data_IF_057361705884
#
_entry.id   IF_057361705884
#
_cell.length_a   1.000
_cell.length_b   1.000
_cell.length_c   1.000
_cell.angle_alpha   90.00
_cell.angle_beta   90.00
_cell.angle_gamma   90.00
#
_symmetry.space_group_name_H-M   'P 1'
#
loop_
_entity.id
_entity.type
_entity.pdbx_description
1 polymer ?
#
# COMPACT_ATOMS: atom_id res chain seq x y z
N UNK A 1 -4.43 5.51 21.29
CA UNK A 1 -3.62 5.04 21.48
C UNK A 1 -3.23 4.27 22.64
N UNK A 2 -4.26 3.47 23.38
CA UNK A 2 -4.55 2.35 23.89
C UNK A 2 -5.04 1.33 23.24
N UNK A 3 -5.90 1.44 22.09
CA UNK A 3 -6.20 0.50 21.17
C UNK A 3 -5.42 -0.49 20.40
N UNK A 4 -3.99 0.29 19.53
CA UNK A 4 -3.70 -0.58 18.87
C UNK A 4 -4.08 -0.24 17.76
N UNK A 5 -4.41 -0.67 16.22
CA UNK A 5 -4.50 -0.96 15.32
C UNK A 5 -6.03 -1.49 14.97
N UNK A 6 -6.85 -0.62 14.93
CA UNK A 6 -8.75 -1.10 15.40
C UNK A 6 -9.19 -1.30 13.64
N UNK A 7 -8.73 -0.36 12.65
CA UNK A 7 -8.54 -0.82 11.35
C UNK A 7 -7.67 -0.99 10.47
N UNK A 8 -7.92 -2.15 9.47
CA UNK A 8 -6.84 -2.46 8.18
C UNK A 8 -7.42 -2.50 7.41
N UNK A 9 -7.71 -1.96 5.85
CA UNK A 9 -8.23 -2.52 5.17
C UNK A 9 -7.12 -1.51 3.64
N UNK A 10 -7.56 -2.45 2.38
CA UNK A 10 -6.35 -2.21 1.17
C UNK A 10 -7.36 -0.89 0.72
N UNK A 11 -6.43 -0.24 0.16
CA UNK A 11 -6.84 1.48 -0.72
C UNK A 11 -7.42 0.94 -2.19
N UNK A 12 -8.63 -0.15 -2.66
CA UNK A 12 -8.91 -0.33 -3.49
C UNK A 12 -10.58 -0.02 -3.76
N UNK A 13 -11.08 0.30 -4.38
CA UNK A 13 -12.40 0.14 -4.51
C UNK A 13 -13.02 -0.54 -6.23
N UNK A 14 -14.09 -1.26 -6.20
CA UNK A 14 -14.75 -1.60 -7.42
C UNK A 14 -16.31 -0.65 -7.94
N UNK A 15 -16.15 -0.31 -9.01
CA UNK A 15 -16.56 0.13 -10.18
C UNK A 15 -17.50 -0.56 -11.08
N UNK A 16 -18.82 -0.52 -10.81
CA UNK A 16 -19.73 -0.80 -12.04
C UNK A 16 -19.40 0.13 -13.12
N UNK A 17 -18.53 -0.23 -14.44
CA UNK A 17 -18.95 0.63 -15.39
C UNK A 17 -20.05 0.87 -16.19
N UNK A 18 -21.14 0.21 -15.73
CA UNK A 18 -22.02 0.35 -16.61
C UNK A 18 -23.39 1.41 -15.84
N UNK A 19 -22.90 1.58 -14.53
CA UNK A 19 -23.76 2.65 -13.67
C UNK A 19 -23.31 3.40 -12.68
N UNK A 20 -21.68 3.36 -13.30
CA UNK A 20 -20.89 4.33 -12.80
C UNK A 20 -20.63 4.39 -10.91
N UNK A 21 -21.27 3.17 -10.46
CA UNK A 21 -21.62 3.34 -9.14
C UNK A 21 -20.43 2.53 -8.31
N UNK A 22 -19.93 3.06 -7.14
CA UNK A 22 -19.15 1.87 -6.35
C UNK A 22 -19.96 1.11 -5.84
N UNK A 23 -19.80 -0.27 -6.10
CA UNK A 23 -20.07 -1.12 -5.62
C UNK A 23 -19.74 -1.90 -4.21
N UNK A 24 -18.05 -2.21 -3.83
CA UNK A 24 -17.06 -2.66 -3.45
C UNK A 24 -15.92 -1.68 -2.85
N UNK A 25 -15.55 -1.81 -1.00
CA UNK A 25 -14.01 -1.60 -1.41
C UNK A 25 -13.47 -1.96 -0.59
N UNK A 26 -12.36 -1.76 -0.29
CA UNK A 26 -11.25 -2.46 0.39
C UNK A 26 -11.31 -4.13 0.52
N UNK A 27 -11.22 -4.93 1.15
CA UNK A 27 -11.54 -6.18 1.30
C UNK A 27 -12.28 -7.16 0.53
N UNK A 28 -13.62 -6.31 0.67
CA UNK A 28 -14.47 -6.87 -0.53
C UNK A 28 -14.04 -6.80 -2.16
N UNK A 29 -13.34 -5.45 -2.40
CA UNK A 29 -12.63 -5.19 -3.90
C UNK A 29 -11.61 -5.96 -3.96
N UNK A 30 -11.15 -5.79 -3.07
CA UNK A 30 -9.48 -7.00 -3.41
C UNK A 30 -10.00 -8.34 -3.67
N UNK A 31 -10.90 -9.22 -3.10
CA UNK A 31 -11.17 -10.45 -3.65
C UNK A 31 -11.66 -10.42 -4.71
N UNK A 32 -11.96 -9.01 -5.54
CA UNK A 32 -12.45 -9.34 -6.91
C UNK A 32 -11.08 -9.68 -7.95
N UNK A 33 -10.00 -9.12 -7.51
CA UNK A 33 -8.94 -9.02 -8.40
C UNK A 33 -8.69 -10.85 -9.50
N UNK A 34 -8.47 -10.47 -10.15
CA UNK A 34 -8.41 -11.24 -11.41
C UNK A 34 -9.83 -11.95 -11.30
N UNK A 35 -11.07 -11.38 -10.97
CA UNK A 35 -11.82 -13.17 -10.77
C UNK A 35 -13.15 -11.74 -11.52
N UNK A 36 -13.04 -10.27 -11.82
CA UNK A 36 -14.00 -9.34 -11.80
C UNK A 36 -14.71 -9.61 -13.18
N UNK A 37 -15.76 -9.74 -13.32
CA UNK A 37 -16.42 -9.35 -14.31
C UNK A 37 -16.25 -8.11 -15.55
N UNK A 38 -15.89 -8.11 -16.74
CA UNK A 38 -15.44 -7.23 -17.35
C UNK A 38 -16.40 -5.95 -17.39
N UNK A 39 -17.77 -5.90 -16.57
CA UNK A 39 -18.22 -4.28 -16.41
C UNK A 39 -17.62 -3.79 -14.95
N UNK A 40 -17.10 -4.61 -14.63
CA UNK A 40 -16.46 -4.42 -12.79
C UNK A 40 -15.21 -3.55 -12.99
N UNK A 41 -14.13 -2.46 -12.55
CA UNK A 41 -13.10 -1.79 -12.95
C UNK A 41 -12.97 -1.58 -11.65
N UNK A 42 -11.92 -2.36 -11.41
CA UNK A 42 -10.76 -2.25 -10.21
C UNK A 42 -9.86 -1.16 -10.04
N UNK A 43 -10.38 0.15 -9.41
CA UNK A 43 -9.68 1.23 -9.00
C UNK A 43 -9.16 0.76 -8.08
N UNK A 44 -7.75 1.44 -8.32
CA UNK A 44 -6.73 2.09 -6.81
C UNK A 44 -6.16 3.39 -6.67
N UNK A 45 -7.04 4.32 -6.25
CA UNK A 45 -7.23 5.55 -6.09
C UNK A 45 -6.35 6.37 -5.77
N UNK A 46 -5.04 6.15 -4.97
CA UNK A 46 -3.74 6.19 -4.37
C UNK A 46 -2.58 5.59 -5.19
N UNK A 47 -1.73 5.90 -5.98
CA UNK A 47 -0.65 5.31 -6.72
C UNK A 47 0.53 6.10 -6.13
N UNK A 48 1.60 5.32 -5.40
CA UNK A 48 2.85 5.94 -5.24
C UNK A 48 2.99 7.12 -3.92
N UNK A 49 1.75 6.89 -3.29
CA UNK A 49 1.43 8.10 -2.15
C UNK A 49 0.53 9.45 -3.09
N UNK A 50 0.14 9.40 -4.06
CA UNK A 50 -0.38 10.52 -5.27
C UNK A 50 -2.10 9.99 -5.56
N UNK A 51 -2.60 10.71 -4.97
CA UNK A 51 -4.22 10.65 -5.27
C UNK A 51 -4.57 10.62 -6.49
N UNK A 52 -4.90 9.48 -7.28
CA UNK A 52 -5.02 9.43 -8.88
C UNK A 52 -6.59 9.98 -9.05
N UNK A 53 -7.82 9.10 -8.19
CA UNK A 53 -8.84 9.13 -8.42
C UNK A 53 -9.24 10.01 -6.85
N UNK A 54 -9.68 11.14 -6.91
CA UNK A 54 -10.37 11.80 -5.65
C UNK A 54 -11.87 11.50 -5.42
N UNK A 55 -12.84 11.07 -6.56
CA UNK A 55 -13.75 10.34 -5.89
C UNK A 55 -13.53 9.26 -5.13
N UNK A 56 -13.18 8.48 -5.92
CA UNK A 56 -12.60 6.84 -5.20
C UNK A 56 -12.11 7.04 -3.75
N UNK A 57 -10.73 7.99 -3.52
CA UNK A 57 -10.34 8.20 -2.29
C UNK A 57 -11.42 8.91 -1.37
N UNK A 58 -12.08 9.87 -1.79
CA UNK A 58 -13.40 10.47 -0.98
C UNK A 58 -14.16 9.70 -0.25
N UNK A 59 -14.69 8.16 -1.30
CA UNK A 59 -15.40 7.69 -0.72
C UNK A 59 -14.99 6.25 -0.03
N UNK A 60 -13.86 6.14 -0.48
CA UNK A 60 -12.90 5.45 0.90
C UNK A 60 -12.92 6.18 2.19
N UNK A 61 -12.44 7.39 2.13
CA UNK A 61 -12.06 7.53 3.40
C UNK A 61 -13.59 7.79 4.14
N UNK A 62 -14.28 8.62 3.61
CA UNK A 62 -15.54 8.48 4.22
C UNK A 62 -15.96 7.10 4.76
N UNK A 63 -16.11 5.89 4.45
CA UNK A 63 -16.78 4.89 4.68
C UNK A 63 -15.40 4.23 5.78
N UNK A 64 -14.21 4.55 5.54
CA UNK A 64 -13.33 4.00 6.51
C UNK A 64 -13.46 4.88 7.90
N UNK A 65 -13.84 6.14 7.71
CA UNK A 65 -14.08 6.86 8.71
C UNK A 65 -15.36 6.80 9.50
N UNK A 66 -16.40 6.68 8.60
CA UNK A 66 -18.04 5.78 9.31
C UNK A 66 -17.19 4.35 10.42
N UNK A 67 -16.51 3.64 9.46
CA UNK A 67 -16.67 2.30 10.56
C UNK A 67 -15.50 2.46 11.01
N UNK A 68 -15.22 3.26 11.78
CA UNK A 68 -14.35 3.95 12.97
C UNK A 68 -14.92 4.52 13.88
N UNK A 69 -15.43 5.79 13.52
CA UNK A 69 -15.90 6.63 14.04
C UNK A 69 -17.44 6.53 14.39
N UNK A 70 -18.01 5.83 15.11
CA UNK A 70 -19.02 5.29 15.46
C UNK A 70 -20.05 6.34 16.14
N UNK A 71 -19.85 7.50 16.37
CA UNK A 71 -20.56 8.82 17.20
C UNK A 71 -20.28 9.49 16.01
N UNK A 72 -21.66 9.88 15.69
CA UNK A 72 -21.94 11.34 14.78
C UNK A 72 -22.27 12.29 15.38
N UNK A 73 -22.66 12.47 16.93
CA UNK A 73 -22.72 13.65 17.47
C UNK A 73 -21.11 13.83 17.29
N UNK A 74 -19.67 13.62 18.21
CA UNK A 74 -18.70 14.35 18.07
C UNK A 74 -17.92 14.01 16.81
N UNK A 75 -17.78 15.27 16.07
CA UNK A 75 -16.67 15.07 14.69
C UNK A 75 -15.24 14.58 15.38
N UNK A 76 -14.68 13.76 14.74
CA UNK A 76 -13.35 13.24 15.25
C UNK A 76 -12.05 14.47 14.68
N UNK A 77 -10.85 14.52 15.66
CA UNK A 77 -9.98 14.99 14.86
C UNK A 77 -8.87 13.80 14.26
N UNK A 78 -8.46 14.15 13.00
CA UNK A 78 -8.02 12.57 12.32
C UNK A 78 -6.07 13.62 11.88
N UNK A 79 -5.37 12.66 12.19
CA UNK A 79 -4.27 12.78 11.79
C UNK A 79 -4.11 12.10 10.88
N UNK A 80 -3.46 12.43 9.62
CA UNK A 80 -3.21 11.48 8.44
C UNK A 80 -1.65 11.88 8.21
N UNK A 81 -1.07 10.10 8.02
CA UNK A 81 0.13 10.64 7.01
C UNK A 81 0.16 10.77 6.08
N UNK A 82 1.36 11.34 5.27
CA UNK A 82 1.65 11.93 4.37
C UNK A 82 3.21 11.44 3.54
N UNK A 83 3.00 11.30 2.76
CA UNK A 83 4.87 11.21 2.19
C UNK A 83 5.44 12.65 2.60
N UNK A 84 6.83 12.19 3.22
CA UNK A 84 7.74 13.61 3.49
C UNK A 84 7.77 14.72 2.17
N UNK A 85 7.70 14.67 0.97
CA UNK A 85 7.67 14.65 -0.23
C UNK A 85 6.31 15.77 -0.86
N UNK A 86 5.63 15.28 -0.24
CA UNK A 86 3.94 15.79 -1.00
C UNK A 86 4.04 17.58 -0.82
N UNK A 87 3.80 18.07 -2.15
CA UNK A 87 2.79 18.94 -2.78
C UNK A 87 1.58 19.93 -2.11
N UNK A 88 2.21 21.30 -2.18
CA UNK A 88 0.52 21.58 -1.27
C UNK A 88 -0.35 21.63 -1.74
N UNK A 89 -0.59 21.39 -3.04
CA UNK A 89 -1.49 21.30 -3.82
C UNK A 89 -1.99 19.71 -3.61
N UNK A 90 -1.45 18.46 -2.98
CA UNK A 90 -1.99 17.29 -2.36
C UNK A 90 -1.86 17.03 -1.36
N UNK A 91 -1.42 17.97 0.03
CA UNK A 91 -1.53 18.16 1.19
C UNK A 91 -3.12 18.99 0.99
N UNK A 92 -3.14 19.89 0.69
CA UNK A 92 -4.59 20.52 0.76
C UNK A 92 -5.80 19.43 -0.02
N UNK A 93 -5.68 19.09 -0.91
CA UNK A 93 -6.34 17.72 -1.54
C UNK A 93 -6.63 16.54 -0.47
N UNK A 94 -5.62 16.30 0.45
CA UNK A 94 -5.83 15.60 1.79
C UNK A 94 -6.93 15.86 2.83
N UNK A 95 -6.11 17.01 2.80
CA UNK A 95 -7.26 17.33 4.16
C UNK A 95 -8.83 17.87 3.46
N UNK A 96 -8.78 18.45 2.25
CA UNK A 96 -10.25 18.47 1.82
C UNK A 96 -10.78 17.37 2.04
N UNK A 97 -9.98 16.23 1.47
CA UNK A 97 -10.92 15.17 1.28
C UNK A 97 -11.35 14.30 3.28
N UNK A 98 -10.42 14.66 3.62
CA UNK A 98 -10.47 13.90 5.10
C UNK A 98 -11.95 15.24 5.91
N UNK A 99 -11.57 16.10 5.82
CA UNK A 99 -12.71 16.96 6.04
C UNK A 99 -14.06 16.93 5.24
N UNK A 100 -14.31 16.64 4.30
CA UNK A 100 -15.05 16.09 3.21
C UNK A 100 -16.11 14.94 3.89
N UNK A 101 -15.02 14.16 4.50
CA UNK A 101 -15.51 12.85 5.58
C UNK A 101 -16.30 13.10 6.83
N UNK A 102 -15.80 14.51 7.36
CA UNK A 102 -16.68 14.73 8.52
C UNK A 102 -15.97 14.69 9.85
N UNK A 103 -14.39 15.12 9.33
CA UNK A 103 -13.35 15.52 10.20
C UNK A 103 -13.62 16.67 11.02
N UNK A 104 -13.28 16.96 12.36
CA UNK A 104 -13.96 18.40 13.22
C UNK A 104 -12.26 19.15 12.83
N UNK A 105 -11.15 18.43 12.94
CA UNK A 105 -9.80 19.07 12.32
C UNK A 105 -8.54 17.92 11.77
N UNK A 106 -8.09 18.16 10.82
CA UNK A 106 -7.12 17.54 10.48
C UNK A 106 -5.78 17.81 10.48
N UNK A 107 -4.68 17.30 10.97
CA UNK A 107 -3.11 17.44 11.17
C UNK A 107 -2.72 16.50 9.98
N UNK A 108 -1.67 16.92 9.43
CA UNK A 108 -0.88 15.95 8.22
C UNK A 108 0.70 16.03 9.33
N UNK A 109 1.19 14.54 8.97
CA UNK A 109 1.91 14.00 9.52
C UNK A 109 2.98 13.61 8.34
N UNK A 110 4.31 13.34 8.92
CA UNK A 110 5.26 13.09 7.97
C UNK A 110 5.38 11.62 8.02
N UNK A 111 5.21 10.83 6.92
CA UNK A 111 5.14 9.13 7.11
C UNK A 111 6.58 8.64 7.84
N UNK A 112 7.87 9.17 7.67
CA UNK A 112 9.07 9.06 8.22
C UNK A 112 8.76 9.35 9.31
N UNK A 113 8.41 10.37 9.78
CA UNK A 113 8.26 10.73 11.62
C UNK A 113 7.34 9.75 12.42
N UNK A 114 6.27 9.52 11.54
CA UNK A 114 5.15 8.67 12.36
C UNK A 114 6.26 7.18 12.15
N UNK A 115 6.59 7.16 11.40
CA UNK A 115 6.97 5.66 11.71
C UNK A 115 8.25 4.96 12.27
N UNK A 116 8.68 6.35 12.61
CA UNK A 116 9.89 6.90 13.41
C UNK A 116 9.19 6.57 15.29
N UNK A 117 8.53 6.98 15.11
CA UNK A 117 7.37 6.60 16.33
C UNK A 117 7.26 5.95 16.87
N UNK A 118 6.59 5.36 15.91
CA UNK A 118 5.80 3.67 15.96
C UNK A 118 6.93 2.76 16.01
N UNK A 119 8.47 2.96 15.69
CA UNK A 119 9.20 2.17 16.43
C UNK A 119 10.13 2.75 17.30
N UNK A 120 9.60 3.46 17.98
CA UNK A 120 9.80 3.82 19.31
C UNK A 120 11.30 4.22 19.52
N UNK A 121 11.66 5.23 18.83
CA UNK A 121 13.32 6.01 18.14
C UNK A 121 12.88 7.29 19.16
N UNK A 122 13.52 7.53 19.51
CA UNK A 122 13.84 9.01 20.64
C UNK A 122 14.04 10.26 19.99
N UNK A 123 13.13 10.45 19.21
CA UNK A 123 13.95 11.14 17.93
C UNK A 123 13.81 12.39 18.22
N UNK A 124 12.90 13.09 19.67
CA UNK A 124 13.18 14.12 20.50
C UNK A 124 14.37 14.79 21.05
N UNK A 125 15.65 13.57 20.89
CA UNK A 125 16.77 13.97 21.56
C UNK A 125 17.28 14.45 20.30
N UNK A 126 18.72 15.21 20.79
CA UNK A 126 19.49 16.10 19.89
C UNK A 126 20.51 14.83 19.31
N UNK A 127 20.28 14.36 18.96
CA UNK A 127 20.88 13.27 18.00
C UNK A 127 20.03 12.98 16.36
N UNK A 128 21.27 12.51 15.41
CA UNK A 128 20.15 12.38 14.12
C UNK A 128 19.44 10.93 14.07
N UNK A 129 18.32 10.31 14.03
CA UNK A 129 17.78 8.86 13.96
C UNK A 129 17.77 9.02 11.91
N UNK A 130 17.81 7.99 11.47
CA UNK A 130 17.36 7.33 10.00
C UNK A 130 16.48 6.32 10.05
N UNK A 131 15.12 7.03 9.31
CA UNK A 131 14.37 6.09 9.05
C UNK A 131 14.30 5.38 7.78
N UNK A 132 14.14 4.54 7.22
CA UNK A 132 13.61 4.09 5.71
C UNK A 132 12.60 3.29 5.98
N UNK A 133 11.01 3.92 5.48
CA UNK A 133 10.37 3.36 5.06
C UNK A 133 9.86 2.84 4.00
N UNK A 134 9.93 1.30 3.88
CA UNK A 134 9.54 1.06 2.47
C UNK A 134 7.94 0.39 2.52
N UNK A 135 7.37 1.18 1.84
CA UNK A 135 5.46 1.15 1.32
C UNK A 135 5.48 0.70 0.32
N UNK A 136 4.30 0.02 -0.28
CA UNK A 136 3.91 -0.15 -1.67
C UNK A 136 4.33 0.42 -2.89
N UNK A 137 4.47 1.64 -3.01
CA UNK A 137 4.89 2.55 -4.20
C UNK A 137 5.80 3.28 -3.92
N UNK A 138 6.34 4.21 -2.73
CA UNK A 138 7.61 4.56 -2.80
C UNK A 138 8.23 3.81 -1.69
N UNK A 139 9.58 4.68 -1.49
CA UNK A 139 10.39 4.20 -0.51
C UNK A 139 11.04 5.76 0.02
N UNK A 140 10.17 5.92 1.24
CA UNK A 140 10.94 7.36 1.91
C UNK A 140 11.92 7.13 3.06
N UNK A 141 13.05 8.07 2.61
CA UNK A 141 14.37 7.99 3.55
C UNK A 141 14.65 9.32 4.24
N UNK A 142 14.07 9.32 5.32
CA UNK A 142 14.31 10.38 6.39
C UNK A 142 15.47 10.64 7.38
N UNK A 143 15.72 11.85 7.95
CA UNK A 143 17.12 11.79 9.29
C UNK A 143 16.16 13.09 9.87
N UNK A 144 16.04 12.34 11.11
CA UNK A 144 15.11 13.24 12.22
C UNK A 144 16.32 13.47 13.70
N UNK A 145 15.91 14.72 13.97
CA UNK A 145 16.78 15.01 15.45
C UNK A 145 16.01 16.42 16.08
N UNK A 146 16.06 16.27 16.95
CA UNK A 146 14.93 17.29 17.82
C UNK A 146 13.81 17.38 17.40
N UNK A 147 12.90 15.97 17.47
CA UNK A 147 11.26 15.76 17.03
C UNK A 147 10.74 16.83 15.42
N UNK A 148 11.84 17.10 14.70
CA UNK A 148 11.83 17.66 13.27
C UNK A 148 12.38 16.93 12.63
N UNK A 149 12.04 16.80 11.10
CA UNK A 149 12.94 16.08 9.99
C UNK A 149 13.69 17.53 9.93
N UNK A 150 15.24 17.00 9.23
CA UNK A 150 16.52 17.61 8.67
C UNK A 150 16.35 17.42 7.68
N UNK A 151 16.63 16.22 7.10
CA UNK A 151 16.49 15.64 5.42
C UNK A 151 15.10 14.81 4.84
N UNK A 152 15.16 14.60 3.99
CA UNK A 152 14.15 13.51 3.56
C UNK A 152 14.92 13.42 1.91
N UNK A 153 14.66 12.42 1.72
CA UNK A 153 14.56 11.91 0.25
C UNK A 153 13.25 10.68 -0.56
N UNK A 154 13.03 10.66 -1.17
CA UNK A 154 11.67 9.45 -1.92
C UNK A 154 12.32 8.82 -3.55
N UNK A 155 11.79 7.64 -3.65
CA UNK A 155 11.87 7.00 -4.83
C UNK A 155 10.91 6.63 -4.45
N UNK A 156 10.04 6.04 -5.82
CA UNK A 156 9.39 5.51 -6.37
C UNK A 156 9.43 4.00 -6.57
N UNK A 157 10.32 3.71 -5.92
CA UNK A 157 10.66 1.74 -6.10
C UNK A 157 10.28 1.15 -4.64
N UNK A 158 9.24 0.37 -4.18
CA UNK A 158 9.07 -0.15 -3.08
C UNK A 158 8.69 -1.60 -3.61
N UNK A 159 7.56 -1.96 -2.85
CA UNK A 159 6.97 -3.16 -2.50
C UNK A 159 6.28 -3.73 -3.72
N UNK A 160 5.38 -2.83 -4.26
CA UNK A 160 4.87 -3.37 -5.81
C UNK A 160 5.86 -3.50 -7.39
N UNK A 161 6.82 -2.82 -7.29
CA UNK A 161 8.17 -2.83 -8.23
C UNK A 161 9.06 -4.24 -7.62
N UNK A 162 8.85 -4.57 -6.42
CA UNK A 162 8.92 -5.92 -6.32
C UNK A 162 8.43 -7.02 -6.83
N UNK A 163 7.30 -6.95 -6.59
CA UNK A 163 6.04 -8.28 -7.23
C UNK A 163 5.94 -8.16 -8.97
N UNK A 164 6.31 -6.91 -9.43
CA UNK A 164 6.01 -6.48 -10.68
C UNK A 164 7.55 -7.62 -11.34
N UNK A 165 9.13 -7.31 -10.55
CA UNK A 165 10.14 -7.74 -11.04
C UNK A 165 10.26 -9.75 -10.97
N UNK A 166 9.51 -9.71 -9.98
CA UNK A 166 8.86 -11.28 -9.24
C UNK A 166 8.47 -11.98 -10.68
N UNK A 167 7.00 -11.13 -10.47
CA UNK A 167 5.83 -11.85 -11.76
C UNK A 167 6.85 -11.62 -13.18
N UNK A 168 7.90 -10.74 -13.99
CA UNK A 168 8.72 -10.95 -14.76
C UNK A 168 9.64 -12.09 -14.64
N UNK A 169 10.18 -12.16 -13.26
CA UNK A 169 11.43 -13.00 -13.74
C UNK A 169 10.62 -14.93 -13.67
N UNK A 170 9.86 -15.01 -13.13
CA UNK A 170 8.83 -16.22 -12.84
C UNK A 170 8.64 -16.47 -14.30
N UNK A 171 7.91 -15.41 -15.00
CA UNK A 171 7.37 -15.65 -16.26
C UNK A 171 8.71 -15.97 -17.45
N UNK A 172 9.59 -15.43 -16.96
CA UNK A 172 11.14 -15.35 -18.14
C UNK A 172 11.51 -17.00 -18.20
N UNK A 173 11.58 -17.04 -16.46
CA UNK A 173 12.65 -18.44 -16.07
C UNK A 173 11.41 -19.50 -16.19
N UNK A 174 10.35 -20.03 -15.70
CA UNK A 174 9.48 -20.88 -15.45
C UNK A 174 8.51 -20.91 -16.23
N UNK A 175 8.33 -19.57 -17.40
CA UNK A 175 7.20 -19.72 -18.44
C UNK A 175 6.06 -19.48 -18.09
N UNK A 176 6.00 -19.24 -16.57
CA UNK A 176 4.40 -19.19 -16.35
C UNK A 176 4.17 -17.61 -15.59
N UNK A 177 2.99 -17.07 -16.18
CA UNK A 177 2.34 -16.21 -16.04
C UNK A 177 1.48 -16.21 -14.95
N UNK A 178 2.17 -15.63 -13.84
CA UNK A 178 1.28 -15.08 -12.75
C UNK A 178 1.07 -13.72 -12.35
N UNK A 179 -0.77 -14.21 -11.35
CA UNK A 179 -1.27 -12.47 -11.01
C UNK A 179 -0.14 -12.11 -9.72
N UNK A 180 -0.75 -10.68 -9.80
CA UNK A 180 -0.06 -9.24 -8.90
C UNK A 180 -0.16 -9.93 -7.34
N UNK A 181 -1.71 -10.49 -6.84
CA UNK A 181 -1.41 -11.33 -5.92
C UNK A 181 -0.56 -12.29 -5.68
N UNK A 182 -0.15 -13.28 -6.39
CA UNK A 182 0.56 -14.34 -6.47
C UNK A 182 2.06 -14.10 -6.03
N UNK A 183 2.85 -12.99 -6.81
CA UNK A 183 3.38 -12.16 -7.04
C UNK A 183 4.02 -12.26 -5.41
N UNK A 184 2.89 -11.12 -4.74
CA UNK A 184 2.96 -10.49 -3.59
C UNK A 184 3.32 -11.45 -2.68
N UNK A 185 2.74 -12.73 -2.56
CA UNK A 185 2.39 -13.91 -1.76
C UNK A 185 4.18 -14.65 -2.00
N UNK A 186 5.05 -14.65 -2.97
CA UNK A 186 5.79 -15.26 -3.31
C UNK A 186 6.69 -13.79 -2.84
N UNK A 187 6.45 -12.74 -2.41
CA UNK A 187 7.81 -11.86 -2.59
C UNK A 187 7.91 -12.15 -0.80
N UNK A 188 6.37 -12.55 -0.16
CA UNK A 188 6.41 -12.15 1.51
C UNK A 188 7.09 -13.51 1.96
N UNK A 189 6.65 -14.82 1.74
CA UNK A 189 7.05 -15.99 1.86
C UNK A 189 8.08 -16.60 1.17
N UNK A 190 8.95 -16.22 0.15
CA UNK A 190 10.02 -17.45 -0.39
C UNK A 190 11.08 -16.39 -1.16
N UNK A 191 11.23 -14.86 -1.46
CA UNK A 191 11.86 -14.18 -1.63
C UNK A 191 12.83 -13.71 -0.64
N UNK A 192 13.91 -13.27 -1.22
CA UNK A 192 14.86 -12.99 0.27
C UNK A 192 15.82 -12.57 -0.79
N UNK A 193 16.92 -11.05 -0.24
CA UNK A 193 17.77 -10.68 -1.24
C UNK A 193 19.15 -10.69 -0.88
N UNK A 194 19.31 -11.99 -0.12
CA UNK A 194 20.64 -12.44 0.38
C UNK A 194 19.92 -14.04 0.57
N UNK A 195 21.39 -14.63 0.01
CA UNK A 195 22.10 -16.01 0.67
C UNK A 195 21.39 -16.01 2.05
N UNK A 196 20.18 -16.91 2.22
CA UNK A 196 20.42 -17.13 3.79
C UNK A 196 20.27 -18.66 3.98
N UNK A 197 20.06 -19.15 5.09
CA UNK A 197 19.40 -20.23 5.51
C UNK A 197 17.98 -20.30 5.71
N UNK A 198 17.70 -19.72 5.29
CA UNK A 198 15.87 -19.60 5.14
C UNK A 198 15.27 -19.93 3.52
N UNK A 199 15.20 -21.65 3.59
CA UNK A 199 14.64 -22.22 2.22
C UNK A 199 12.87 -22.28 2.60
N UNK A 200 12.22 -20.83 1.98
CA UNK A 200 10.73 -21.04 1.50
C UNK A 200 10.54 -21.82 0.35
N UNK A 201 9.33 -22.44 -0.01
CA UNK A 201 8.42 -22.84 -1.01
C UNK A 201 7.36 -22.62 -1.44
N UNK A 202 6.63 -22.51 -2.35
CA UNK A 202 5.28 -22.30 -2.72
C UNK A 202 5.39 -22.50 -3.71
N UNK A 203 4.14 -23.21 -4.17
CA UNK A 203 3.37 -23.89 -5.51
C UNK A 203 2.51 -22.42 -6.14
N UNK A 204 3.48 -22.14 -6.95
CA UNK A 204 2.39 -21.37 -7.67
C UNK A 204 1.60 -21.70 -8.94
N UNK A 205 0.01 -20.68 -9.15
CA UNK A 205 -0.58 -21.29 -9.99
C UNK A 205 -0.72 -19.77 -11.04
N UNK A 206 -1.09 -20.29 -12.58
CA UNK A 206 -0.88 -19.40 -13.21
C UNK A 206 -1.32 -19.73 -14.30
N UNK A 207 -0.85 -19.17 -15.65
CA UNK A 207 -1.52 -19.83 -17.45
C UNK A 207 0.38 -19.90 -18.11
N UNK A 208 0.95 -20.89 -18.88
CA UNK A 208 2.05 -21.01 -19.38
C UNK A 208 2.28 -20.14 -20.42
N UNK A 209 2.93 -19.20 -20.23
CA UNK A 209 3.41 -18.33 -21.55
C UNK A 209 3.21 -19.18 -23.33
N UNK A 210 3.71 -19.73 -23.53
CA UNK A 210 3.73 -21.06 -24.90
C UNK A 210 2.40 -21.19 -25.07
N UNK A 211 1.61 -21.80 -24.06
CA UNK A 211 0.25 -22.44 -24.39
C UNK A 211 -1.11 -22.01 -24.08
N UNK A 212 -0.80 -21.36 -23.00
CA UNK A 212 -1.48 -20.46 -22.31
C UNK A 212 -2.78 -21.42 -21.59
N UNK A 213 -2.43 -22.21 -21.09
CA UNK A 213 -2.77 -23.22 -20.23
C UNK A 213 -2.45 -23.37 -19.11
N UNK A 214 -3.51 -23.71 -18.17
CA UNK A 214 -3.33 -23.91 -16.57
C UNK A 214 -2.15 -24.18 -16.24
N UNK A 215 -0.87 -23.47 -15.47
CA UNK A 215 0.30 -24.25 -15.07
C UNK A 215 0.58 -24.00 -13.50
N UNK A 216 1.18 -25.21 -13.28
CA UNK A 216 1.63 -24.72 -11.67
C UNK A 216 2.89 -25.42 -11.87
N UNK A 217 3.67 -24.41 -10.84
CA UNK A 217 5.54 -24.58 -10.62
C UNK A 217 5.70 -24.53 -9.09
N UNK A 218 6.39 -25.12 -8.69
CA UNK A 218 6.94 -25.07 -7.46
C UNK A 218 8.31 -23.99 -7.44
N UNK A 219 8.25 -23.17 -6.61
CA UNK A 219 9.40 -22.03 -6.35
C UNK A 219 10.19 -22.39 -4.81
N UNK A 220 11.31 -22.25 -5.31
CA UNK A 220 11.84 -21.64 -3.89
C UNK A 220 12.46 -20.65 -3.61
N UNK A 221 13.16 -20.39 -2.54
CA UNK A 221 13.87 -19.15 -2.20
C UNK A 221 15.41 -19.27 -3.08
N UNK A 222 16.12 -20.34 -3.04
CA UNK A 222 17.02 -19.92 -4.12
C UNK A 222 16.89 -19.40 -5.15
N UNK A 223 15.68 -19.89 -5.97
CA UNK A 223 15.28 -19.93 -7.37
C UNK A 223 15.14 -18.40 -7.85
N UNK A 224 14.75 -17.70 -6.50
CA UNK A 224 14.69 -16.07 -6.38
C UNK A 224 16.07 -14.98 -6.15
N UNK A 225 17.43 -15.44 -5.91
CA UNK A 225 18.50 -14.81 -5.66
C UNK A 225 19.28 -14.55 -6.59
N UNK A 226 18.95 -14.35 -7.91
CA UNK A 226 19.68 -14.44 -9.27
C UNK A 226 19.18 -12.67 -9.76
#
# INVERSE_FOLDING_TARGET
EEQGVVFRQPTIGAVDTRTNTIIAVGDEALQMVGRAPAYIDLVRPLRDGVIQDHRMTNELIVRFVNEVCRSRIFKPRIAVCVPAQITGVEADAVVESVMGAGAKQVFLVDEPVAAALGAGLQIREPHGCMVVDIGGGSTDIAVISMGGRVKAASVPVAGNAFDRCIAQYVQEKFQIAIGPLTAEALKKQVACCTKSEFEGVMEVRGHSWETNLPARHVIYTRDLYE
#
